data_IF_562751548744
#
_entry.id   IF_562751548744
#
_cell.length_a   1.000
_cell.length_b   1.000
_cell.length_c   1.000
_cell.angle_alpha   90.00
_cell.angle_beta   90.00
_cell.angle_gamma   90.00
#
_symmetry.space_group_name_H-M   'P 1'
#
loop_
_entity.id
_entity.type
_entity.pdbx_description
1 polymer ?
#
# COMPACT_ATOMS: atom_id res chain seq x y z
N UNK A 1 -18.97 19.20 8.12
CA UNK A 1 -19.22 17.56 8.63
C UNK A 1 -20.85 17.88 7.33
N UNK A 2 -20.52 16.85 5.87
CA UNK A 2 -21.28 16.67 4.67
C UNK A 2 -20.54 14.74 4.67
N UNK A 3 -21.84 13.67 5.32
CA UNK A 3 -21.32 12.65 4.98
C UNK A 3 -21.75 12.32 3.53
N UNK A 4 -21.05 11.83 2.88
CA UNK A 4 -21.39 10.95 1.43
C UNK A 4 -21.48 9.45 1.75
N UNK A 5 -22.73 8.93 1.91
CA UNK A 5 -23.55 7.82 2.03
C UNK A 5 -24.22 7.91 1.18
N UNK A 6 -24.78 6.57 -0.03
CA UNK A 6 -25.64 6.51 -1.08
C UNK A 6 -25.33 6.39 -2.58
N UNK A 7 -24.63 5.90 -2.95
CA UNK A 7 -24.71 6.04 -5.00
C UNK A 7 -25.48 4.57 -4.64
N UNK A 8 -26.63 4.14 -5.40
CA UNK A 8 -27.50 3.27 -5.83
C UNK A 8 -27.08 2.48 -6.67
N UNK A 9 -26.70 0.61 -7.46
CA UNK A 9 -26.78 0.74 -8.58
C UNK A 9 -27.92 0.41 -9.12
N UNK A 10 -27.91 1.46 -10.43
CA UNK A 10 -28.86 1.35 -11.69
C UNK A 10 -28.74 0.30 -12.63
N UNK A 11 -29.62 -1.13 -12.36
CA UNK A 11 -29.50 -2.08 -13.45
C UNK A 11 -30.05 -1.19 -14.90
N UNK A 12 -29.33 -1.77 -15.55
CA UNK A 12 -29.55 -1.76 -17.11
C UNK A 12 -30.58 -2.34 -17.86
N UNK A 13 -31.43 -2.01 -19.21
CA UNK A 13 -32.49 -2.86 -19.46
C UNK A 13 -32.14 -3.96 -20.46
N UNK A 14 -33.10 -4.89 -20.89
CA UNK A 14 -32.00 -6.24 -21.79
C UNK A 14 -32.48 -5.66 -23.15
N UNK A 15 -31.22 -5.89 -23.96
CA UNK A 15 -31.61 -5.56 -25.40
C UNK A 15 -31.37 -6.90 -26.11
N UNK A 16 -32.45 -7.50 -26.18
CA UNK A 16 -32.63 -8.87 -27.15
C UNK A 16 -32.04 -8.42 -28.62
N UNK A 17 -31.56 -9.38 -29.26
CA UNK A 17 -31.30 -9.03 -30.47
C UNK A 17 -31.07 -10.52 -31.18
N UNK A 18 -31.53 -11.11 -31.98
CA UNK A 18 -31.37 -12.63 -32.70
C UNK A 18 -30.37 -12.28 -33.65
N UNK A 19 -29.20 -12.82 -34.07
CA UNK A 19 -28.46 -12.82 -35.28
C UNK A 19 -27.84 -14.05 -35.59
N UNK A 20 -28.44 -14.52 -36.55
CA UNK A 20 -28.37 -16.14 -37.41
C UNK A 20 -26.61 -16.27 -36.98
N UNK A 21 -26.33 -17.59 -37.28
CA UNK A 21 -24.83 -18.38 -37.59
C UNK A 21 -25.07 -18.89 -38.76
N UNK A 22 -24.01 -18.46 -39.43
CA UNK A 22 -23.46 -19.47 -40.22
C UNK A 22 -22.57 -20.43 -40.46
N UNK A 23 -22.82 -21.98 -40.55
CA UNK A 23 -21.90 -23.14 -40.47
C UNK A 23 -20.52 -22.95 -40.80
N UNK A 24 -19.69 -23.14 -40.49
CA UNK A 24 -18.24 -23.43 -40.49
C UNK A 24 -17.69 -25.02 -40.45
N UNK A 25 -17.54 -25.29 -42.05
CA UNK A 25 -17.51 -26.86 -42.23
C UNK A 25 -15.75 -27.30 -40.94
N UNK A 26 -15.87 -28.22 -40.67
CA UNK A 26 -14.60 -28.98 -39.71
C UNK A 26 -13.86 -29.84 -40.82
N UNK A 27 -12.34 -28.94 -40.82
CA UNK A 27 -11.44 -29.69 -41.51
C UNK A 27 -10.45 -30.56 -40.98
N UNK A 28 -10.28 -31.59 -40.64
CA UNK A 28 -9.46 -32.34 -39.55
C UNK A 28 -8.32 -32.52 -40.08
N UNK A 29 -7.35 -31.33 -39.76
CA UNK A 29 -5.67 -31.71 -39.52
C UNK A 29 -5.07 -32.22 -38.60
N UNK A 30 -4.89 -33.74 -38.88
CA UNK A 30 -3.61 -33.88 -38.02
C UNK A 30 -2.38 -33.75 -38.27
N UNK A 31 -1.99 -32.96 -36.96
CA UNK A 31 -0.45 -32.62 -36.48
C UNK A 31 0.40 -33.69 -35.56
N UNK A 32 1.41 -33.92 -35.85
CA UNK A 32 1.87 -34.85 -35.92
C UNK A 32 2.56 -34.42 -34.09
N UNK A 33 2.78 -35.52 -33.22
CA UNK A 33 3.68 -35.29 -31.74
C UNK A 33 5.34 -34.89 -31.63
N UNK A 34 5.54 -33.67 -31.56
CA UNK A 34 6.92 -33.51 -31.62
C UNK A 34 7.82 -34.27 -30.29
N UNK A 35 8.99 -34.57 -30.45
CA UNK A 35 9.66 -35.55 -29.19
C UNK A 35 10.35 -34.60 -28.03
N UNK A 36 10.18 -34.95 -26.93
CA UNK A 36 10.39 -34.64 -25.66
C UNK A 36 11.66 -33.60 -25.66
N UNK A 37 11.94 -32.99 -25.17
CA UNK A 37 13.37 -32.21 -24.22
C UNK A 37 13.67 -30.99 -24.56
N UNK A 38 13.15 -30.10 -24.59
CA UNK A 38 14.19 -29.00 -23.68
C UNK A 38 13.42 -28.60 -22.84
N UNK A 39 14.26 -27.89 -21.51
CA UNK A 39 13.18 -26.98 -20.74
C UNK A 39 12.87 -25.59 -21.44
N UNK A 40 11.90 -24.81 -21.86
CA UNK A 40 11.93 -23.77 -22.17
C UNK A 40 11.68 -22.66 -20.65
N UNK A 41 12.84 -22.25 -20.69
CA UNK A 41 12.64 -21.09 -19.55
C UNK A 41 11.62 -20.12 -20.13
N UNK A 42 10.09 -19.92 -19.70
CA UNK A 42 9.16 -19.15 -19.99
C UNK A 42 10.33 -17.56 -19.12
N UNK A 43 10.19 -17.19 -20.06
CA UNK A 43 11.01 -15.60 -19.56
C UNK A 43 9.12 -14.50 -19.62
N UNK A 44 9.17 -14.45 -18.47
CA UNK A 44 7.94 -13.32 -18.06
C UNK A 44 8.00 -12.59 -19.24
N UNK A 45 7.47 -11.73 -19.95
CA UNK A 45 7.70 -10.77 -20.93
C UNK A 45 7.44 -9.70 -19.65
N UNK A 46 8.73 -8.79 -19.80
CA UNK A 46 8.95 -7.56 -19.20
C UNK A 46 8.45 -6.21 -19.56
N UNK A 47 6.57 -6.19 -18.52
CA UNK A 47 5.53 -5.52 -18.95
C UNK A 47 6.57 -4.23 -19.51
N UNK A 48 6.26 -3.37 -20.82
CA UNK A 48 6.69 -2.12 -20.74
C UNK A 48 5.39 -1.50 -19.60
N UNK A 49 6.46 -0.66 -18.84
CA UNK A 49 6.03 0.64 -17.80
C UNK A 49 5.49 1.52 -18.82
N UNK A 50 3.92 1.69 -18.71
CA UNK A 50 3.35 2.68 -19.42
C UNK A 50 3.39 4.06 -18.73
N UNK A 51 4.08 5.17 -19.37
CA UNK A 51 3.76 6.16 -18.31
C UNK A 51 2.22 6.71 -19.05
N UNK A 52 1.77 6.96 -17.80
CA UNK A 52 -0.16 7.01 -17.87
C UNK A 52 -0.06 8.56 -17.17
N UNK A 53 -0.95 9.13 -18.19
CA UNK A 53 -1.16 10.79 -17.57
C UNK A 53 -2.03 10.53 -16.86
N UNK A 54 -2.40 11.11 -15.49
CA UNK A 54 -3.60 11.29 -14.63
C UNK A 54 -4.04 12.32 -14.37
N UNK A 55 -4.82 12.91 -14.18
CA UNK A 55 -5.58 14.10 -13.40
C UNK A 55 -6.05 13.79 -12.03
N UNK A 56 -5.94 14.88 -11.49
CA UNK A 56 -6.11 14.50 -9.73
C UNK A 56 -7.68 14.97 -9.35
N UNK A 57 -8.71 13.68 -9.03
CA UNK A 57 -9.85 14.23 -9.55
C UNK A 57 -10.05 15.17 -7.81
N UNK A 58 -9.71 14.27 -7.21
CA UNK A 58 -10.32 14.70 -5.57
C UNK A 58 -8.85 14.60 -4.93
N UNK A 59 -8.73 15.17 -3.62
CA UNK A 59 -7.50 15.74 -2.75
C UNK A 59 -8.57 15.58 -1.35
N UNK A 60 -8.17 14.20 -0.50
CA UNK A 60 -8.27 14.29 0.76
C UNK A 60 -7.88 14.27 1.84
N UNK A 61 -7.31 15.25 2.57
CA UNK A 61 -6.74 15.34 4.17
C UNK A 61 -6.73 14.42 5.18
N UNK A 62 -6.31 13.22 5.07
CA UNK A 62 -6.63 12.29 6.52
C UNK A 62 -5.82 12.47 7.37
N UNK A 63 -4.63 13.34 7.17
CA UNK A 63 -4.16 14.03 8.86
C UNK A 63 -3.33 15.40 8.56
N UNK A 64 -2.63 15.77 9.41
CA UNK A 64 -2.47 16.97 9.09
C UNK A 64 -1.10 17.59 8.46
N UNK A 65 -0.37 16.16 8.42
CA UNK A 65 0.91 15.71 7.08
C UNK A 65 0.73 15.05 6.30
N UNK A 66 -0.92 14.52 5.74
CA UNK A 66 -1.17 13.11 5.01
C UNK A 66 -2.17 13.46 4.13
N UNK A 67 -2.21 13.63 2.76
CA UNK A 67 -2.69 13.74 2.21
C UNK A 67 -3.40 12.40 1.19
N UNK A 68 -4.31 12.06 1.06
CA UNK A 68 -4.88 11.21 -0.37
C UNK A 68 -5.59 11.90 -1.91
N UNK A 69 -4.54 11.57 -2.72
CA UNK A 69 -5.13 11.96 -4.06
C UNK A 69 -5.68 11.02 -4.72
N UNK A 70 -6.82 11.24 -5.33
CA UNK A 70 -7.84 10.60 -6.33
C UNK A 70 -7.62 11.17 -7.44
N UNK A 71 -7.01 10.09 -8.52
CA UNK A 71 -6.28 10.43 -9.52
C UNK A 71 -7.94 9.67 -10.95
N UNK A 72 -7.94 10.61 -11.49
CA UNK A 72 -8.71 9.85 -12.84
C UNK A 72 -7.49 9.10 -13.97
N UNK A 73 -7.43 8.36 -14.32
CA UNK A 73 -6.90 7.86 -15.37
C UNK A 73 -7.89 7.51 -16.77
N UNK A 74 -8.53 8.65 -17.09
CA UNK A 74 -9.32 8.30 -18.15
C UNK A 74 -10.34 6.99 -19.08
N UNK A 75 -10.77 6.05 -17.83
CA UNK A 75 -11.80 5.38 -17.49
C UNK A 75 -10.72 3.98 -17.93
N UNK A 76 -9.59 4.06 -18.14
CA UNK A 76 -8.56 2.83 -18.33
C UNK A 76 -9.00 1.66 -17.39
N UNK A 77 -8.81 0.46 -17.70
CA UNK A 77 -8.55 -0.50 -16.78
C UNK A 77 -7.26 -1.04 -16.30
N UNK A 78 -6.92 -0.61 -15.07
CA UNK A 78 -5.49 -1.01 -14.94
C UNK A 78 -5.43 -2.01 -14.17
N UNK A 79 -4.05 -2.46 -15.00
CA UNK A 79 -4.13 -4.26 -14.24
C UNK A 79 -3.06 -4.12 -12.96
N UNK A 80 -3.41 -3.91 -11.95
CA UNK A 80 -2.62 -3.97 -11.04
C UNK A 80 -3.32 -4.88 -9.67
N UNK A 81 -2.68 -5.27 -8.46
CA UNK A 81 -2.96 -6.01 -7.63
C UNK A 81 -2.83 -5.03 -6.49
N UNK A 82 -4.03 -5.43 -5.40
CA UNK A 82 -3.65 -4.71 -4.03
C UNK A 82 -2.81 -4.84 -3.63
N UNK A 83 -2.04 -3.40 -2.72
CA UNK A 83 -0.55 -3.19 -2.38
C UNK A 83 0.50 -3.14 -3.11
N UNK A 84 0.39 -2.79 -4.52
CA UNK A 84 1.01 -2.17 -5.68
C UNK A 84 1.66 -1.04 -5.36
N UNK A 85 2.68 -0.30 -6.09
CA UNK A 85 2.77 1.16 -5.79
C UNK A 85 3.07 1.36 -7.41
N UNK A 86 2.89 2.58 -7.25
CA UNK A 86 3.12 3.19 -8.60
C UNK A 86 4.22 4.65 -8.68
N UNK A 87 4.98 4.93 -9.23
CA UNK A 87 6.19 5.64 -9.43
C UNK A 87 6.09 7.12 -10.39
N UNK A 88 6.30 8.00 -9.07
CA UNK A 88 6.47 9.47 -10.18
C UNK A 88 7.75 10.17 -9.98
N UNK A 89 8.09 10.65 -10.82
CA UNK A 89 9.40 11.52 -11.10
C UNK A 89 8.97 13.42 -10.85
N UNK A 90 9.89 13.76 -9.61
CA UNK A 90 9.88 14.68 -9.03
C UNK A 90 10.17 15.91 -11.08
N UNK A 91 11.26 15.26 -11.61
CA UNK A 91 11.69 16.09 -12.54
C UNK A 91 10.66 16.48 -13.64
N UNK A 92 9.33 16.46 -13.63
CA UNK A 92 8.11 16.39 -14.54
C UNK A 92 7.73 17.50 -14.38
N UNK A 93 8.16 17.94 -12.67
CA UNK A 93 6.81 19.27 -12.09
C UNK A 93 8.02 20.38 -12.69
N UNK A 94 7.65 21.77 -13.22
CA UNK A 94 8.00 22.95 -13.32
C UNK A 94 8.19 23.67 -12.25
N UNK A 95 7.41 23.48 -11.02
CA UNK A 95 7.74 24.06 -9.48
C UNK A 95 8.74 23.51 -8.80
N UNK A 96 9.25 22.91 -9.41
CA UNK A 96 10.45 21.72 -8.94
C UNK A 96 12.00 21.81 -9.56
N UNK A 97 11.65 22.34 -10.65
CA UNK A 97 12.83 22.47 -11.72
C UNK A 97 13.92 22.61 -11.15
N UNK A 98 13.96 24.14 -10.45
CA UNK A 98 15.17 24.81 -9.98
C UNK A 98 15.69 24.23 -8.63
N UNK A 99 15.16 23.60 -8.03
CA UNK A 99 15.02 23.17 -6.73
C UNK A 99 15.78 21.29 -6.93
N UNK A 100 15.27 20.95 -7.69
CA UNK A 100 16.20 19.71 -8.90
C UNK A 100 17.55 19.80 -9.37
N UNK A 101 17.55 20.49 -9.95
CA UNK A 101 18.96 21.25 -10.29
C UNK A 101 19.41 21.55 -9.73
N UNK A 102 19.71 22.50 -8.27
CA UNK A 102 20.51 22.40 -7.33
C UNK A 102 20.63 21.37 -6.65
N UNK A 103 19.57 20.35 -6.46
CA UNK A 103 20.09 18.93 -5.64
C UNK A 103 20.90 18.01 -6.14
N UNK A 104 20.22 17.83 -7.80
CA UNK A 104 21.23 17.12 -8.79
C UNK A 104 22.37 17.49 -9.09
N UNK A 105 23.29 18.97 -8.58
CA UNK A 105 24.78 19.49 -8.99
C UNK A 105 25.34 19.10 -7.09
N UNK A 106 24.10 19.46 -6.49
CA UNK A 106 24.92 19.11 -5.20
C UNK A 106 25.15 17.45 -4.72
N UNK A 107 24.30 17.06 -5.41
CA UNK A 107 24.48 15.03 -4.69
C UNK A 107 25.38 14.65 -6.34
N UNK A 108 25.47 15.32 -7.21
CA UNK A 108 26.65 14.26 -8.55
C UNK A 108 25.38 13.75 -9.14
N UNK A 109 24.42 13.54 -9.28
CA UNK A 109 23.48 12.50 -9.73
C UNK A 109 22.03 13.39 -9.94
N UNK A 110 21.21 12.38 -10.45
CA UNK A 110 20.15 12.77 -10.78
C UNK A 110 19.46 12.84 -9.58
N UNK A 111 17.96 13.45 -9.51
CA UNK A 111 16.89 13.26 -8.31
C UNK A 111 16.10 11.89 -8.99
N UNK A 112 16.50 10.92 -8.40
CA UNK A 112 15.36 9.88 -8.51
C UNK A 112 13.83 9.91 -8.70
N UNK A 113 12.93 9.06 -9.21
CA UNK A 113 11.75 8.72 -8.94
C UNK A 113 11.59 8.45 -7.82
N UNK A 114 10.34 8.62 -6.95
CA UNK A 114 9.72 7.88 -6.12
C UNK A 114 8.63 6.93 -6.06
N UNK A 115 8.34 5.70 -5.04
CA UNK A 115 7.31 5.41 -5.43
C UNK A 115 6.42 5.43 -4.30
N UNK A 116 4.78 5.37 -4.35
CA UNK A 116 3.76 5.78 -3.46
C UNK A 116 2.73 4.23 -3.96
N UNK A 117 2.34 3.56 -2.81
CA UNK A 117 1.59 2.68 -2.97
C UNK A 117 0.08 2.70 -3.34
N UNK A 118 -0.11 2.06 -3.59
CA UNK A 118 -1.66 1.97 -3.78
C UNK A 118 -2.69 2.15 -2.76
N UNK A 119 -3.28 3.00 -2.39
CA UNK A 119 -4.55 3.13 -1.79
C UNK A 119 -5.94 2.78 -2.00
N UNK A 120 -5.95 2.67 -3.43
CA UNK A 120 -7.23 1.94 -3.88
C UNK A 120 -7.25 0.61 -4.30
N UNK A 121 -8.10 -0.06 -4.23
CA UNK A 121 -7.92 -2.10 -4.24
C UNK A 121 -8.88 -2.14 -5.63
N UNK A 122 -8.02 -2.65 -6.46
CA UNK A 122 -8.13 -3.35 -7.69
C UNK A 122 -9.66 -2.89 -8.42
N UNK A 123 -10.34 -3.09 -7.50
CA UNK A 123 -12.19 -3.54 -8.20
C UNK A 123 -12.40 -1.95 -7.95
N UNK A 124 -11.82 -0.58 -7.25
CA UNK A 124 -12.49 1.04 -7.44
C UNK A 124 -12.27 1.48 -8.67
N UNK A 125 -12.99 2.37 -8.87
CA UNK A 125 -13.03 3.20 -10.26
C UNK A 125 -12.05 4.09 -10.33
N UNK A 126 -11.52 4.75 -9.48
CA UNK A 126 -10.28 5.69 -9.11
C UNK A 126 -9.57 4.72 -8.75
N UNK A 127 -7.94 5.60 -9.46
CA UNK A 127 -7.02 5.25 -8.85
C UNK A 127 -6.87 6.04 -7.27
N UNK A 128 -5.92 5.97 -5.98
CA UNK A 128 -6.26 6.37 -5.16
C UNK A 128 -4.27 6.15 -4.53
N UNK A 129 -3.69 7.31 -4.33
CA UNK A 129 -2.38 7.20 -3.85
C UNK A 129 -2.57 8.01 -2.54
N UNK A 130 -2.06 7.70 -0.92
CA UNK A 130 -1.75 8.43 0.19
C UNK A 130 -0.30 8.89 0.38
N UNK A 131 0.07 10.26 0.47
CA UNK A 131 0.94 10.62 0.14
C UNK A 131 1.26 11.23 1.73
N UNK A 132 2.42 10.59 2.53
CA UNK A 132 2.70 11.50 3.84
C UNK A 132 3.73 12.44 3.26
N UNK A 133 3.79 13.66 3.79
CA UNK A 133 4.73 14.87 3.83
C UNK A 133 5.87 14.19 4.35
N UNK A 134 7.03 13.97 3.86
CA UNK A 134 8.75 14.12 4.24
C UNK A 134 9.73 15.57 4.83
N UNK A 135 9.75 15.38 6.08
CA UNK A 135 10.09 17.01 6.44
C UNK A 135 11.48 17.24 6.66
N UNK A 136 11.93 18.06 5.73
CA UNK A 136 13.97 18.34 6.35
C UNK A 136 13.70 18.37 8.15
N UNK A 137 14.79 17.31 8.38
CA UNK A 137 15.09 16.80 9.58
C UNK A 137 16.30 17.53 9.87
N UNK A 138 17.09 18.65 10.87
CA UNK A 138 18.36 18.51 10.60
C UNK A 138 19.22 17.54 11.60
N UNK A 139 20.22 17.01 10.68
CA UNK A 139 21.04 15.87 11.50
C UNK A 139 20.46 14.42 11.13
N UNK A 140 19.26 14.33 10.54
CA UNK A 140 18.88 13.20 10.23
C UNK A 140 18.06 13.04 8.85
N UNK A 141 17.55 14.34 7.89
CA UNK A 141 17.42 14.52 6.53
C UNK A 141 18.58 14.90 6.30
N UNK A 142 19.39 14.25 5.17
CA UNK A 142 20.57 14.97 4.68
C UNK A 142 20.19 15.71 3.54
N UNK A 143 19.18 16.31 2.73
CA UNK A 143 18.47 16.72 1.80
C UNK A 143 16.98 17.24 2.06
N UNK A 144 16.56 18.21 1.55
CA UNK A 144 15.00 18.59 1.62
C UNK A 144 14.48 17.93 0.69
N UNK A 145 13.32 17.14 1.00
CA UNK A 145 12.40 16.03 0.24
C UNK A 145 11.56 17.09 -0.54
N UNK A 146 11.91 16.79 -1.87
CA UNK A 146 11.12 17.80 -2.61
C UNK A 146 9.61 17.51 -2.90
N UNK A 147 9.30 16.25 -3.11
CA UNK A 147 8.04 15.77 -3.95
C UNK A 147 7.01 15.72 -3.05
N UNK A 148 7.20 14.41 -2.06
CA UNK A 148 5.90 14.51 -0.76
C UNK A 148 5.49 16.00 -0.18
N UNK A 149 6.60 17.19 -0.15
CA UNK A 149 5.74 18.33 0.49
C UNK A 149 4.74 18.93 -0.76
N UNK A 150 5.39 19.20 -2.03
CA UNK A 150 4.39 19.32 -3.25
C UNK A 150 3.11 18.39 -3.33
N UNK A 151 3.15 17.16 -2.73
CA UNK A 151 2.03 16.20 -3.51
C UNK A 151 1.26 16.73 -2.35
N UNK A 152 1.65 16.93 -0.74
CA UNK A 152 0.37 16.95 0.28
C UNK A 152 0.36 18.51 0.02
N UNK A 153 1.03 19.35 -0.46
CA UNK A 153 0.68 21.24 0.02
C UNK A 153 0.37 21.81 -1.13
N UNK A 154 0.72 21.23 -2.39
CA UNK A 154 0.68 21.91 -3.39
C UNK A 154 -0.20 21.16 -4.70
N UNK A 155 -1.14 20.15 -4.81
CA UNK A 155 -1.39 19.53 -5.90
C UNK A 155 -2.71 19.22 -5.55
N UNK A 156 -3.57 20.78 -5.89
CA UNK A 156 -5.04 20.62 -6.17
C UNK A 156 -5.43 19.66 -7.13
N UNK A 157 -7.18 19.77 -7.09
CA UNK A 157 -8.26 19.36 -7.91
C UNK A 157 -7.81 19.42 -8.95
N UNK A 158 -7.77 18.93 -10.61
CA UNK A 158 -7.47 19.25 -11.82
C UNK A 158 -5.89 19.43 -12.25
N UNK A 159 -4.68 18.88 -11.00
CA UNK A 159 -3.45 18.58 -11.57
C UNK A 159 -3.38 17.85 -12.07
N UNK A 160 -2.49 17.45 -13.45
CA UNK A 160 -2.11 16.61 -14.28
C UNK A 160 -0.48 16.15 -14.11
N UNK A 161 -0.66 14.79 -13.94
CA UNK A 161 1.36 14.62 -14.21
C UNK A 161 0.82 13.08 -14.36
N UNK A 162 2.26 12.33 -14.91
CA UNK A 162 3.08 11.26 -15.50
C UNK A 162 3.30 10.24 -14.56
N UNK A 163 2.38 9.43 -14.17
CA UNK A 163 2.65 8.13 -13.09
C UNK A 163 3.19 7.03 -14.08
N UNK A 164 3.89 6.26 -13.55
CA UNK A 164 4.70 4.67 -14.12
C UNK A 164 4.23 3.81 -12.89
N UNK A 165 4.31 2.38 -13.33
CA UNK A 165 4.41 1.02 -12.60
C UNK A 165 3.27 0.23 -12.48
N UNK A 166 2.44 0.15 -11.36
CA UNK A 166 1.89 -1.24 -10.90
C UNK A 166 2.55 -2.22 -10.66
N UNK A 167 3.38 -2.40 -9.71
CA UNK A 167 4.64 -3.30 -9.62
C UNK A 167 4.43 -3.20 -7.91
N UNK A 168 5.45 -4.31 -7.21
CA UNK A 168 5.69 -4.51 -6.16
C UNK A 168 5.57 -6.03 -5.72
N UNK A 169 6.12 -6.72 -4.58
CA UNK A 169 6.15 -7.59 -3.91
C UNK A 169 5.07 -7.78 -3.02
N UNK A 170 4.58 -6.59 -2.42
CA UNK A 170 3.95 -6.47 -1.22
C UNK A 170 2.26 -6.56 -1.88
N UNK A 171 1.80 -7.68 -1.80
CA UNK A 171 0.49 -8.27 -2.90
C UNK A 171 0.06 -9.16 -1.91
N UNK A 172 -1.33 -9.37 -2.11
CA UNK A 172 -2.04 -11.12 -1.72
C UNK A 172 -1.74 -11.96 -2.49
N UNK A 173 -1.00 -12.99 -1.94
CA UNK A 173 -0.51 -14.43 -2.61
C UNK A 173 -1.67 -15.19 -3.52
N UNK A 174 -1.34 -15.45 -4.70
CA UNK A 174 -2.30 -16.14 -5.15
C UNK A 174 -2.77 -17.49 -4.45
N UNK A 175 -4.24 -17.69 -4.18
CA UNK A 175 -5.24 -18.82 -3.75
C UNK A 175 -4.93 -18.18 -2.03
N UNK A 176 -4.49 -17.69 -1.44
CA UNK A 176 -4.13 -17.20 -0.33
C UNK A 176 -5.09 -17.86 0.79
N UNK A 177 -6.31 -18.26 0.64
CA UNK A 177 -7.37 -18.78 1.26
C UNK A 177 -6.90 -20.60 1.69
N UNK A 178 -5.97 -20.81 1.03
CA UNK A 178 -5.44 -22.01 0.31
C UNK A 178 -4.51 -22.25 1.71
N UNK A 179 -3.65 -20.77 2.12
CA UNK A 179 -2.83 -20.66 3.08
C UNK A 179 -3.16 -20.49 4.20
N UNK A 180 -3.93 -19.48 4.82
CA UNK A 180 -4.47 -19.11 6.20
C UNK A 180 -5.91 -19.13 5.59
N UNK A 181 -6.75 -18.42 6.94
CA UNK A 181 -7.81 -17.81 7.00
C UNK A 181 -7.75 -16.72 7.70
N UNK A 182 -6.48 -16.32 8.12
CA UNK A 182 -6.50 -15.06 8.96
C UNK A 182 -5.25 -14.17 8.65
N UNK A 183 -5.49 -12.77 7.99
CA UNK A 183 -4.39 -11.85 7.76
C UNK A 183 -4.26 -10.81 8.96
N UNK A 184 -2.90 -10.66 9.02
CA UNK A 184 -2.48 -9.82 10.12
C UNK A 184 -1.73 -8.56 9.89
N UNK A 185 -1.82 -7.35 9.92
CA UNK A 185 -1.77 -6.09 9.23
C UNK A 185 -1.34 -5.14 10.39
N UNK A 186 0.29 -5.61 10.31
CA UNK A 186 1.27 -4.69 11.39
C UNK A 186 1.77 -3.82 10.36
N UNK A 187 1.72 -2.30 11.31
CA UNK A 187 1.81 -1.09 10.46
C UNK A 187 1.75 -0.10 11.14
N UNK A 188 2.61 0.87 10.77
CA UNK A 188 3.22 2.35 11.50
C UNK A 188 2.85 2.94 10.06
N UNK A 189 2.20 4.52 10.88
CA UNK A 189 2.07 5.60 10.01
C UNK A 189 1.12 5.28 8.29
N UNK A 190 2.00 5.99 7.28
CA UNK A 190 1.72 5.51 6.02
C UNK A 190 2.21 4.27 5.38
N UNK A 191 2.57 3.52 6.40
CA UNK A 191 2.73 2.15 5.86
C UNK A 191 1.39 1.18 5.58
N UNK A 192 0.00 1.99 6.25
CA UNK A 192 -1.35 1.49 6.57
C UNK A 192 -1.80 1.73 4.72
N UNK A 193 -1.27 2.41 4.03
CA UNK A 193 -1.28 2.42 3.01
C UNK A 193 -1.49 1.73 1.81
N UNK A 194 -0.53 0.57 1.33
CA UNK A 194 -0.66 -0.54 0.84
C UNK A 194 -1.69 -1.59 1.16
N UNK A 195 -1.44 -1.68 3.04
CA UNK A 195 -2.54 -2.44 3.71
C UNK A 195 -3.96 -2.13 3.37
N UNK A 196 -4.14 -0.97 3.27
CA UNK A 196 -5.78 -0.34 3.01
C UNK A 196 -6.05 -1.08 1.78
N UNK A 197 -5.09 -0.85 0.92
CA UNK A 197 -5.43 -1.23 -0.52
C UNK A 197 -6.07 -3.27 -0.24
N UNK A 198 -5.29 -3.70 0.14
CA UNK A 198 -5.25 -4.96 0.47
C UNK A 198 -6.21 -5.56 1.46
N UNK A 199 -6.49 -4.79 2.08
CA UNK A 199 -7.70 -4.83 3.46
C UNK A 199 -8.79 -4.59 2.62
N UNK A 200 -9.21 -3.66 2.01
CA UNK A 200 -10.32 -3.58 0.64
C UNK A 200 -11.02 -4.36 -0.05
N UNK A 201 -9.60 -4.68 -0.60
CA UNK A 201 -9.77 -6.11 -1.66
C UNK A 201 -9.82 -7.21 -1.13
N UNK A 202 -9.41 -7.47 -0.13
CA UNK A 202 -9.47 -8.92 0.66
C UNK A 202 -11.16 -9.50 0.89
N UNK A 203 -11.26 -8.13 1.85
CA UNK A 203 -12.96 -8.02 2.45
C UNK A 203 -13.79 -8.84 1.65
N UNK A 204 -13.54 -8.07 0.38
CA UNK A 204 -14.72 -7.83 -0.89
C UNK A 204 -14.37 -9.26 -1.28
N UNK A 205 -13.23 -9.47 -2.00
CA UNK A 205 -12.97 -11.06 -2.71
C UNK A 205 -12.78 -12.13 -2.58
N UNK A 206 -12.36 -11.99 -0.86
CA UNK A 206 -11.89 -13.40 0.05
C UNK A 206 -12.62 -13.51 1.20
N UNK A 207 -14.28 -14.06 0.92
CA UNK A 207 -14.76 -14.01 2.29
C UNK A 207 -15.07 -14.64 3.79
N UNK A 208 -13.53 -15.86 3.34
CA UNK A 208 -13.13 -16.78 4.38
C UNK A 208 -11.76 -16.32 4.98
N UNK A 209 -11.05 -15.02 4.42
CA UNK A 209 -10.35 -14.24 5.21
C UNK A 209 -11.01 -13.16 6.42
N UNK A 210 -10.11 -13.47 7.54
CA UNK A 210 -10.39 -12.70 9.07
C UNK A 210 -9.38 -11.40 9.17
N UNK A 211 -9.36 -10.54 9.25
CA UNK A 211 -8.04 -9.26 9.47
C UNK A 211 -8.40 -8.95 10.94
N UNK A 212 -6.75 -8.93 11.31
CA UNK A 212 -6.71 -8.11 12.52
C UNK A 212 -5.53 -6.95 12.17
N UNK A 213 -5.65 -5.86 12.47
CA UNK A 213 -5.17 -4.64 11.73
C UNK A 213 -4.81 -3.72 12.85
N UNK A 214 -3.29 -4.22 13.16
CA UNK A 214 -2.76 -3.17 14.16
C UNK A 214 -2.04 -2.26 14.14
N UNK A 215 -2.40 -0.94 14.41
CA UNK A 215 -2.01 0.35 13.82
C UNK A 215 -1.21 1.00 15.11
N UNK A 216 0.06 1.53 14.64
CA UNK A 216 0.81 1.97 15.59
C UNK A 216 0.92 3.41 14.91
N UNK A 217 1.01 4.70 15.80
CA UNK A 217 1.12 5.89 15.68
C UNK A 217 1.39 6.42 16.49
N UNK A 218 1.94 8.54 16.48
CA UNK A 218 2.20 8.69 17.79
C UNK A 218 1.09 9.36 18.42
N UNK A 219 0.14 9.82 17.92
CA UNK A 219 -0.95 10.58 18.34
C UNK A 219 -2.46 9.83 17.98
N UNK A 220 -3.42 10.35 18.23
CA UNK A 220 -4.82 9.85 17.90
C UNK A 220 -4.81 10.66 16.22
N UNK A 221 -4.07 11.53 16.37
CA UNK A 221 -4.51 12.64 15.16
C UNK A 221 -3.40 12.49 13.93
N UNK A 222 -2.74 11.54 14.10
CA UNK A 222 -1.79 11.00 13.35
C UNK A 222 -2.36 9.47 12.53
N UNK A 223 -3.50 9.39 12.70
CA UNK A 223 -4.28 8.18 12.49
C UNK A 223 -4.83 8.14 10.80
N UNK A 224 -4.06 7.37 9.65
CA UNK A 224 -4.84 7.61 8.93
C UNK A 224 -5.91 6.62 7.98
N UNK A 225 -6.66 6.97 7.61
CA UNK A 225 -7.88 6.61 7.46
C UNK A 225 -8.25 6.12 8.42
N UNK A 226 -8.54 6.87 9.82
CA UNK A 226 -8.99 6.57 10.81
C UNK A 226 -10.57 6.15 11.02
N UNK A 227 -11.68 7.24 10.41
CA UNK A 227 -12.81 6.99 9.88
C UNK A 227 -13.22 5.78 9.18
N UNK A 228 -12.41 5.79 7.83
CA UNK A 228 -12.83 4.75 6.96
C UNK A 228 -12.21 3.06 7.33
N UNK A 229 -11.17 3.03 8.73
CA UNK A 229 -10.67 1.77 9.50
C UNK A 229 -12.20 1.38 10.42
N UNK A 230 -12.77 2.22 11.07
CA UNK A 230 -13.83 2.23 12.18
C UNK A 230 -14.99 1.72 11.33
N UNK A 231 -14.95 2.59 10.05
CA UNK A 231 -16.04 2.10 8.89
C UNK A 231 -16.27 0.63 8.63
N UNK A 232 -15.33 0.33 8.26
CA UNK A 232 -15.04 -1.08 7.66
C UNK A 232 -15.45 -2.48 8.74
N UNK A 233 -14.81 -1.55 10.11
CA UNK A 233 -14.69 -2.77 10.97
C UNK A 233 -16.51 -3.04 11.41
N UNK A 234 -16.84 -1.82 11.37
CA UNK A 234 -18.35 -1.82 11.85
C UNK A 234 -19.29 -2.51 10.30
N UNK A 235 -18.68 -2.93 9.68
CA UNK A 235 -19.20 -3.76 8.13
C UNK A 235 -18.83 -4.39 8.41
N UNK A 236 -17.88 -5.00 8.68
CA UNK A 236 -17.34 -6.35 8.84
C UNK A 236 -17.17 -6.93 10.21
N UNK A 237 -17.62 -7.04 11.60
CA UNK A 237 -17.66 -7.09 12.72
C UNK A 237 -17.04 -8.36 13.09
N UNK A 238 -17.21 -9.54 12.13
CA UNK A 238 -17.02 -10.95 12.48
C UNK A 238 -15.59 -11.37 11.68
N UNK A 239 -14.75 -10.13 10.86
CA UNK A 239 -14.18 -10.52 9.86
C UNK A 239 -13.04 -9.73 9.97
N UNK A 240 -13.19 -8.25 10.89
CA UNK A 240 -11.97 -7.08 10.96
C UNK A 240 -12.28 -6.61 11.96
N UNK A 241 -10.90 -6.78 13.02
CA UNK A 241 -10.73 -6.18 14.28
C UNK A 241 -9.72 -5.49 13.95
N UNK A 242 -10.02 -4.18 14.51
CA UNK A 242 -8.76 -2.77 14.28
C UNK A 242 -8.07 -2.41 15.30
N UNK A 243 -7.13 -2.33 16.17
CA UNK A 243 -6.24 -2.55 17.20
C UNK A 243 -5.61 -1.25 17.23
N UNK A 244 -5.60 0.05 17.79
CA UNK A 244 -4.27 1.09 17.56
C UNK A 244 -3.24 0.85 18.45
N UNK A 245 -2.32 1.30 18.31
CA UNK A 245 -1.01 1.60 19.53
C UNK A 245 -0.77 2.93 19.66
N UNK A 246 -0.90 3.68 20.55
CA UNK A 246 -0.62 4.92 20.75
C UNK A 246 0.82 5.50 21.15
N UNK A 247 2.28 5.51 20.68
CA UNK A 247 3.52 6.17 21.03
C UNK A 247 3.54 6.67 22.02
N UNK A 248 2.61 8.39 22.05
CA UNK A 248 2.80 9.61 22.52
C UNK A 248 1.52 10.07 22.81
N UNK A 249 0.24 9.86 23.02
CA UNK A 249 -1.39 9.77 22.93
C UNK A 249 -0.70 10.03 24.78
N UNK A 250 -1.42 10.83 25.58
CA UNK A 250 -1.50 11.05 27.25
C UNK A 250 -2.79 9.46 27.64
N UNK A 251 -3.81 9.93 27.27
CA UNK A 251 -5.15 9.29 27.40
C UNK A 251 -5.42 8.42 26.42
N UNK A 252 -4.80 7.15 25.67
CA UNK A 252 -5.13 7.09 24.32
C UNK A 252 -7.00 6.18 24.30
N UNK A 253 -6.97 5.25 25.61
CA UNK A 253 -8.00 5.03 25.91
C UNK A 253 -9.49 5.51 26.08
N UNK A 254 -9.17 6.69 25.72
CA UNK A 254 -10.53 8.07 25.40
C UNK A 254 -10.92 7.21 24.20
N UNK A 255 -10.45 6.85 23.38
CA UNK A 255 -11.22 6.83 21.92
C UNK A 255 -11.37 6.24 21.29
N UNK A 256 -11.35 4.93 22.47
CA UNK A 256 -12.32 3.59 22.23
C UNK A 256 -11.95 2.52 23.13
N UNK A 257 -12.19 0.79 22.46
CA UNK A 257 -11.89 0.23 23.20
C UNK A 257 -10.66 -0.59 22.65
N UNK A 258 -10.53 -0.21 21.03
CA UNK A 258 -9.63 -0.60 20.26
C UNK A 258 -8.56 0.09 20.68
N UNK A 259 -8.47 1.26 21.63
CA UNK A 259 -7.06 2.04 21.02
C UNK A 259 -6.01 1.78 22.67
N UNK A 260 -5.09 1.75 22.45
CA UNK A 260 -4.00 1.80 24.25
C UNK A 260 -2.70 2.38 23.77
N UNK A 261 -2.25 2.27 24.76
CA UNK A 261 -1.02 3.43 24.70
C UNK A 261 0.37 2.07 24.47
N UNK A 262 1.32 2.94 23.86
CA UNK A 262 2.63 1.81 23.70
C UNK A 262 2.79 1.51 22.29
N UNK A 263 3.85 0.87 22.09
CA UNK A 263 4.34 0.15 21.15
C UNK A 263 3.76 -1.45 20.79
N UNK A 264 3.69 -1.87 19.62
CA UNK A 264 3.19 -3.35 18.92
C UNK A 264 4.67 -4.00 19.65
N UNK A 265 4.04 -5.17 20.34
CA UNK A 265 4.96 -5.96 20.89
C UNK A 265 4.57 -7.82 20.81
N UNK A 266 5.56 -8.45 20.91
CA UNK A 266 4.77 -10.30 21.31
C UNK A 266 3.81 -10.19 21.98
N UNK A 267 3.74 -9.84 22.91
CA UNK A 267 2.33 -9.92 24.05
C UNK A 267 1.27 -9.37 23.37
N UNK A 268 1.11 -8.47 22.95
CA UNK A 268 0.02 -7.81 22.17
C UNK A 268 -0.54 -8.52 21.16
N UNK A 269 0.37 -9.05 20.20
CA UNK A 269 0.48 -9.73 18.64
C UNK A 269 -0.55 -11.64 19.35
N UNK A 270 0.41 -12.21 20.47
CA UNK A 270 0.12 -13.15 21.27
C UNK A 270 -1.40 -12.92 21.44
N UNK A 271 -1.46 -11.63 22.12
CA UNK A 271 -3.06 -11.59 23.04
C UNK A 271 -3.90 -11.23 21.59
N UNK A 272 -4.16 -10.77 20.45
CA UNK A 272 -5.00 -10.52 19.45
C UNK A 272 -4.99 -11.91 18.04
N UNK A 273 -3.76 -12.47 18.15
CA UNK A 273 -3.62 -13.68 16.71
C UNK A 273 -3.33 -14.94 18.04
N UNK A 274 -4.37 -15.96 18.47
CA UNK A 274 -4.88 -17.32 18.80
C UNK A 274 -3.54 -18.41 18.37
N UNK A 275 -3.83 -18.11 16.83
CA UNK A 275 -2.53 -18.75 16.49
C UNK A 275 -1.57 -18.30 15.32
N UNK A 276 -0.40 -17.71 15.99
CA UNK A 276 0.68 -16.79 15.61
C UNK A 276 1.40 -17.61 13.82
N UNK A 277 1.09 -19.05 14.29
CA UNK A 277 1.89 -19.51 12.66
C UNK A 277 1.19 -19.94 11.80
N UNK A 278 -0.35 -19.92 12.25
CA UNK A 278 -1.15 -20.08 10.81
C UNK A 278 -1.42 -18.81 10.14
N UNK A 279 -1.77 -17.94 10.88
CA UNK A 279 -1.45 -16.09 9.99
C UNK A 279 -0.71 -15.97 9.01
N UNK A 280 -0.87 -15.46 8.31
CA UNK A 280 0.06 -14.42 7.28
C UNK A 280 -0.37 -12.79 7.61
N UNK A 281 0.83 -12.56 7.90
CA UNK A 281 1.26 -11.16 8.53
C UNK A 281 1.54 -10.30 6.81
N UNK A 282 1.35 -8.78 7.41
CA UNK A 282 1.92 -7.98 6.38
C UNK A 282 1.79 -6.23 6.85
N UNK A 283 3.68 -6.73 7.22
CA UNK A 283 4.78 -5.49 7.91
C UNK A 283 4.80 -4.42 7.51
N UNK A 284 4.34 -3.57 7.47
CA UNK A 284 4.77 -1.82 6.99
C UNK A 284 5.10 -0.79 7.48
N UNK A 285 6.00 -0.03 7.73
CA UNK A 285 6.34 1.10 8.68
C UNK A 285 7.50 1.68 7.73
N UNK A 286 7.99 2.87 9.30
CA UNK A 286 9.32 3.15 8.88
C UNK A 286 10.91 1.74 9.73
N UNK A 287 11.49 1.75 8.79
CA UNK A 287 12.80 1.24 8.75
C UNK A 287 13.76 1.79 8.90
N UNK A 288 15.02 1.36 10.03
CA UNK A 288 16.26 2.09 9.91
C UNK A 288 16.76 2.38 8.24
N UNK A 289 16.93 3.52 8.22
CA UNK A 289 17.19 4.28 6.88
C UNK A 289 18.74 3.41 6.42
N UNK A 290 19.41 4.00 5.14
CA UNK A 290 20.53 3.35 4.97
C UNK A 290 21.84 4.57 5.15
N UNK A 291 21.41 5.77 6.01
CA UNK A 291 22.32 6.95 6.30
C UNK A 291 22.35 6.36 7.72
N UNK A 292 21.37 6.33 8.63
CA UNK A 292 21.41 5.77 9.84
C UNK A 292 22.00 4.52 10.12
N UNK A 293 22.27 3.83 8.86
CA UNK A 293 22.82 2.08 9.25
C UNK A 293 24.77 2.48 8.95
N UNK A 294 24.66 3.30 8.05
CA UNK A 294 26.08 3.51 7.49
C UNK A 294 26.80 4.96 8.98
N UNK A 295 26.06 5.50 9.33
CA UNK A 295 26.20 6.29 10.60
C UNK A 295 26.52 5.49 11.98
N UNK A 296 25.86 4.65 12.08
CA UNK A 296 26.06 3.64 13.00
C UNK A 296 27.15 2.69 13.00
N UNK A 297 27.68 2.15 11.87
CA UNK A 297 28.81 1.39 11.68
C UNK A 297 29.91 2.75 11.57
N UNK A 298 29.90 3.10 11.28
CA UNK A 298 30.85 4.73 11.23
C UNK A 298 31.52 4.51 13.07
N UNK A 299 30.53 4.62 13.76
CA UNK A 299 30.11 4.52 15.25
C UNK A 299 31.04 3.40 16.08
N UNK A 300 30.79 2.07 15.00
CA UNK A 300 31.17 1.09 15.50
C UNK A 300 29.54 0.42 16.38
N UNK A 301 28.25 1.26 15.91
CA UNK A 301 27.13 0.65 16.92
C UNK A 301 26.13 0.07 15.98
N UNK A 302 25.07 -0.73 16.48
CA UNK A 302 24.08 -1.32 16.02
C UNK A 302 23.14 -0.22 15.94
N UNK A 303 22.50 0.24 14.98
CA UNK A 303 21.21 1.65 14.73
C UNK A 303 19.98 0.85 15.98
N UNK A 304 19.82 1.69 16.50
CA UNK A 304 18.50 1.61 17.41
C UNK A 304 17.46 1.17 16.24
N UNK A 305 16.55 0.10 16.87
CA UNK A 305 15.40 -0.79 15.83
C UNK A 305 14.35 0.55 15.52
N UNK A 306 13.92 0.63 14.71
CA UNK A 306 12.65 1.47 14.03
C UNK A 306 11.53 0.19 14.04
N UNK A 307 10.49 0.80 13.83
CA UNK A 307 9.09 0.05 13.80
C UNK A 307 9.06 -1.03 12.90
N UNK A 308 9.77 -1.38 11.66
CA UNK A 308 10.22 -2.73 11.53
C UNK A 308 10.40 -3.36 11.77
N UNK A 309 11.66 -3.13 12.19
CA UNK A 309 12.79 -4.10 13.15
C UNK A 309 11.75 -4.52 14.12
N UNK A 310 11.14 -3.91 15.12
CA UNK A 310 10.87 -4.12 16.26
C UNK A 310 9.57 -4.97 15.94
N UNK A 311 8.70 -4.78 14.77
CA UNK A 311 7.37 -5.73 14.48
C UNK A 311 8.06 -6.94 13.96
N UNK A 312 9.66 -6.97 13.20
CA UNK A 312 9.50 -8.30 12.80
C UNK A 312 10.39 -8.74 13.72
N UNK A 313 11.01 -8.60 14.75
CA UNK A 313 11.45 -8.96 16.05
C UNK A 313 10.39 -9.58 16.90
N UNK A 314 9.32 -8.96 16.90
CA UNK A 314 8.07 -9.61 17.85
C UNK A 314 7.08 -10.75 17.01
N UNK A 315 7.11 -10.69 15.49
CA UNK A 315 7.10 -11.98 14.90
C UNK A 315 7.64 -13.10 15.03
N UNK A 316 9.11 -12.85 14.97
CA UNK A 316 10.30 -13.75 15.22
C UNK A 316 10.14 -14.53 16.73
N UNK A 317 10.18 -14.27 17.88
CA UNK A 317 9.68 -14.15 19.13
C UNK A 317 8.34 -15.07 18.95
N UNK A 318 7.32 -14.82 18.66
CA UNK A 318 6.12 -15.66 18.23
C UNK A 318 6.66 -16.97 17.43
N UNK A 319 7.36 -17.08 16.66
CA UNK A 319 8.16 -18.06 15.77
C UNK A 319 7.27 -18.22 14.20
N UNK A 320 6.93 -17.06 14.64
CA UNK A 320 6.16 -16.75 13.09
C UNK A 320 7.26 -17.25 11.74
N UNK A 321 6.89 -18.66 10.62
CA UNK A 321 7.80 -18.38 9.54
C UNK A 321 8.48 -17.59 8.82
N UNK A 322 9.44 -16.97 8.28
CA UNK A 322 9.79 -16.01 7.58
C UNK A 322 8.67 -16.23 6.27
N UNK A 323 8.55 -16.94 5.61
CA UNK A 323 7.46 -16.86 4.66
C UNK A 323 6.48 -16.95 4.88
N UNK A 324 5.72 -16.81 5.76
CA UNK A 324 4.19 -16.32 6.54
C UNK A 324 4.55 -14.83 7.01
N UNK A 325 5.70 -14.01 6.41
CA UNK A 325 5.49 -12.69 6.44
C UNK A 325 5.99 -11.87 5.27
N UNK A 326 5.53 -10.69 4.89
CA UNK A 326 5.36 -10.15 3.79
C UNK A 326 6.17 -8.82 4.30
N UNK A 327 6.96 -8.48 4.14
CA UNK A 327 7.08 -6.77 4.78
C UNK A 327 7.52 -5.08 3.52
N UNK A 328 7.50 -4.32 3.57
CA UNK A 328 7.59 -3.93 3.48
C UNK A 328 7.78 -2.21 3.76
N UNK A 329 9.11 -1.07 3.49
CA UNK A 329 9.63 -0.32 4.41
C UNK A 329 9.79 1.10 3.46
N UNK A 330 8.83 1.75 4.42
CA UNK A 330 9.44 3.32 3.71
C UNK A 330 10.49 4.10 4.17
N UNK A 331 10.59 5.30 4.01
CA UNK A 331 12.65 6.22 4.05
C UNK A 331 13.49 5.99 3.20
#
# INVERSE_FOLDING_TARGET
>A
MASIAAWRAGAAPPMSHRMSEPALETRVVRTAVPPEGEAVRTEVPRRRIKDLEVMVADVIQETPDTTTLVLFTGNDRLDYLAGHFLTIDPRQFPALERWVAYLEDLKGKREAPRAYSLASAPHERYLAITVKEETYQSGRTRYPPLLSPMLVRRTPRGSRFVITGFTGPYVLPPRVEEKTDHLVHVVAGSGSVPNWSILKHALREHPRLRHTFVYSNRTWDDVIYREGLRQLEAEHPDRLRVVHTLTREPEPERHGPGVRRGRISAELLRELVPDPRAALYYACGPAVGPIERAAAKERGETPAPRFLEAALGALDELGVPRDRVKRESYG
#
